data_IF_726603149736
#
_entry.id   IF_726603149736
#
_cell.length_a   1.000
_cell.length_b   1.000
_cell.length_c   1.000
_cell.angle_alpha   90.00
_cell.angle_beta   90.00
_cell.angle_gamma   90.00
#
_symmetry.space_group_name_H-M   'P 1'
#
loop_
_entity.id
_entity.type
_entity.pdbx_description
1 polymer ?
#
# COMPACT_ATOMS: atom_id res chain seq x y z
N UNK A 1 -15.98 30.90 -8.97
CA UNK A 1 -15.31 29.36 -8.43
C UNK A 1 -14.12 29.68 -8.00
N UNK A 2 -14.12 28.65 -6.99
CA UNK A 2 -12.92 28.67 -6.13
C UNK A 2 -12.24 27.55 -6.87
N UNK A 3 -10.79 27.82 -7.40
CA UNK A 3 -10.04 26.77 -7.52
C UNK A 3 -9.68 25.66 -6.65
N UNK A 4 -9.96 24.28 -6.45
CA UNK A 4 -9.92 23.90 -5.15
C UNK A 4 -7.86 23.55 -5.32
N UNK A 5 -7.77 23.61 -3.96
CA UNK A 5 -5.77 23.72 -3.45
C UNK A 5 -5.27 22.43 -4.24
N UNK A 6 -4.43 22.67 -4.72
CA UNK A 6 -3.33 21.50 -5.36
C UNK A 6 -3.53 20.47 -4.11
N UNK A 7 -3.51 19.01 -4.71
CA UNK A 7 -3.16 17.63 -3.67
C UNK A 7 -1.61 17.45 -3.49
N UNK A 8 -1.70 17.86 -1.93
CA UNK A 8 0.00 17.97 -1.37
C UNK A 8 0.11 16.08 -1.61
N UNK A 9 1.65 16.11 -2.61
CA UNK A 9 1.96 14.59 -2.35
C UNK A 9 2.49 14.05 -1.00
N UNK A 10 2.47 12.74 -0.79
CA UNK A 10 2.78 12.32 0.64
C UNK A 10 4.25 11.77 0.35
N UNK A 11 5.43 12.45 0.88
CA UNK A 11 6.69 12.28 0.10
C UNK A 11 7.34 10.80 1.54
N UNK A 12 8.54 10.73 1.14
CA UNK A 12 9.41 9.54 2.15
C UNK A 12 9.71 10.19 3.38
N UNK A 13 9.53 11.65 3.89
CA UNK A 13 9.38 12.64 4.94
C UNK A 13 8.13 12.41 5.61
N UNK A 14 7.12 12.55 5.00
CA UNK A 14 6.44 12.86 5.57
C UNK A 14 5.64 10.91 5.71
N UNK A 15 6.22 10.14 5.18
CA UNK A 15 5.57 8.62 5.53
C UNK A 15 6.60 8.20 6.58
N UNK A 16 7.84 8.66 6.75
CA UNK A 16 8.35 8.64 8.77
C UNK A 16 7.69 9.46 9.47
N UNK A 17 7.44 10.66 9.02
CA UNK A 17 6.92 11.17 9.67
C UNK A 17 5.61 10.21 10.98
N UNK A 18 4.54 9.89 9.94
CA UNK A 18 3.12 9.22 9.63
C UNK A 18 3.57 8.27 10.98
N UNK A 19 4.80 7.35 10.32
CA UNK A 19 5.41 6.39 11.32
C UNK A 19 5.66 6.36 12.80
N UNK A 20 6.39 7.45 12.90
CA UNK A 20 6.55 7.74 14.28
C UNK A 20 5.32 8.33 15.27
N UNK A 21 4.14 8.79 14.36
CA UNK A 21 2.95 9.36 15.16
C UNK A 21 2.22 7.66 15.31
N UNK A 22 2.41 6.86 14.47
CA UNK A 22 1.95 5.16 15.09
C UNK A 22 2.11 4.72 15.97
N UNK A 23 1.51 4.24 17.22
CA UNK A 23 2.04 3.16 18.20
C UNK A 23 2.01 1.72 17.72
N UNK A 24 2.70 0.82 16.41
CA UNK A 24 3.39 -0.34 16.24
C UNK A 24 2.59 -1.50 17.13
N UNK A 25 2.46 -1.25 18.14
CA UNK A 25 1.82 -2.13 19.25
C UNK A 25 0.35 -2.54 19.34
N UNK A 26 0.05 -1.40 18.76
CA UNK A 26 -1.24 -1.55 18.75
C UNK A 26 -2.03 -1.98 17.23
N UNK A 27 -2.89 -3.10 17.22
CA UNK A 27 -2.83 -3.82 16.03
C UNK A 27 -3.47 -3.35 14.98
N UNK A 28 -4.26 -2.05 14.97
CA UNK A 28 -4.94 -1.24 14.24
C UNK A 28 -4.26 -0.18 13.11
N UNK A 29 -3.03 0.61 14.21
CA UNK A 29 -1.77 0.90 13.56
C UNK A 29 -0.76 0.48 12.78
N UNK A 30 -0.84 -0.57 13.36
CA UNK A 30 0.15 -2.10 12.44
C UNK A 30 -1.00 -2.40 11.49
N UNK A 31 -1.94 -2.28 11.13
CA UNK A 31 -2.50 -2.64 10.05
C UNK A 31 -2.62 -1.28 8.93
N UNK A 32 -2.66 -0.30 9.59
CA UNK A 32 -2.70 0.97 9.02
C UNK A 32 -1.41 0.99 8.18
N UNK A 33 0.23 0.78 9.20
CA UNK A 33 1.13 1.57 8.74
C UNK A 33 1.18 0.45 7.83
N UNK A 34 0.91 -1.17 7.83
CA UNK A 34 1.07 -2.25 6.85
C UNK A 34 0.68 -1.83 5.28
N UNK A 35 -0.90 -1.10 5.36
CA UNK A 35 -1.29 -0.70 4.34
C UNK A 35 -0.81 0.17 3.65
N UNK A 36 -0.36 1.52 3.95
CA UNK A 36 0.43 2.49 3.73
C UNK A 36 1.58 2.07 3.31
N UNK A 37 1.71 1.40 4.40
CA UNK A 37 3.69 1.38 3.08
C UNK A 37 3.61 -0.20 2.32
N UNK A 38 2.81 -0.97 2.47
CA UNK A 38 2.42 -1.72 0.51
C UNK A 38 1.87 -0.99 -0.54
N UNK A 39 1.23 0.16 -0.12
CA UNK A 39 0.29 1.53 -1.05
C UNK A 39 1.66 1.82 -1.50
N UNK A 40 2.62 2.72 -0.77
CA UNK A 40 3.72 3.51 -1.59
C UNK A 40 4.58 2.65 -2.18
N UNK A 41 4.85 1.38 -1.63
CA UNK A 41 5.98 0.91 -2.51
C UNK A 41 5.42 0.31 -3.60
N UNK A 42 3.86 0.16 -3.93
CA UNK A 42 3.08 -0.98 -4.65
C UNK A 42 3.02 0.62 -5.88
N UNK A 43 2.81 1.58 -5.62
CA UNK A 43 2.21 2.80 -6.04
C UNK A 43 0.73 2.16 -6.25
N UNK A 44 0.06 1.80 -5.34
CA UNK A 44 -0.95 1.13 -5.34
C UNK A 44 -2.45 2.58 -4.99
N UNK A 45 -3.30 2.69 -6.10
CA UNK A 45 -4.42 3.84 -5.57
C UNK A 45 -5.17 2.90 -4.28
N UNK A 46 -5.61 3.74 -3.92
CA UNK A 46 -6.54 3.40 -2.73
C UNK A 46 -7.41 2.73 -3.46
N UNK A 47 -8.03 2.51 -3.94
CA UNK A 47 -9.52 1.29 -4.67
C UNK A 47 -8.86 -0.26 -4.70
N UNK A 48 -7.11 -0.37 -4.91
CA UNK A 48 -6.18 -1.60 -5.45
C UNK A 48 -6.47 -2.25 -3.89
N UNK A 49 -6.55 -1.64 -2.53
CA UNK A 49 -5.91 -2.04 -1.46
C UNK A 49 -6.78 -2.01 -0.72
N UNK A 50 -8.19 -1.40 -0.36
CA UNK A 50 -9.24 -0.79 0.18
C UNK A 50 -10.78 -1.26 0.20
N UNK A 51 -11.35 -1.77 0.83
CA UNK A 51 -13.15 -2.49 0.14
C UNK A 51 -13.86 -1.31 0.09
N UNK A 52 -14.72 -1.31 -0.61
CA UNK A 52 -15.64 -0.25 -0.95
C UNK A 52 -17.26 -0.75 -0.05
N UNK A 53 -17.73 0.39 0.57
CA UNK A 53 -18.96 0.19 1.01
C UNK A 53 -20.18 -0.54 0.18
N UNK A 54 -20.17 -0.80 -1.06
CA UNK A 54 -20.87 -2.30 -1.53
C UNK A 54 -20.48 -3.66 -1.07
N UNK A 55 -19.61 -3.43 -0.32
CA UNK A 55 -18.85 -5.09 0.19
C UNK A 55 -17.71 -5.68 -0.73
N UNK A 56 -17.15 -6.59 0.19
CA UNK A 56 -15.69 -7.36 -0.48
C UNK A 56 -16.62 -8.53 -1.33
N UNK A 57 -15.65 -8.25 -2.73
CA UNK A 57 -15.90 -9.11 -3.68
C UNK A 57 -14.52 -9.42 -4.16
N UNK A 58 -13.99 -10.71 -3.52
CA UNK A 58 -12.62 -11.16 -4.21
C UNK A 58 -12.09 -11.50 -5.54
N UNK A 59 -13.31 -11.75 -6.56
CA UNK A 59 -13.02 -11.52 -7.91
C UNK A 59 -12.13 -10.74 -8.23
N UNK A 60 -12.60 -9.14 -7.69
CA UNK A 60 -12.32 -8.26 -8.03
C UNK A 60 -11.30 -7.22 -6.92
N UNK A 61 -11.58 -7.31 -6.01
CA UNK A 61 -10.46 -6.49 -4.54
C UNK A 61 -9.51 -7.72 -4.64
N UNK A 62 -8.25 -6.71 -3.76
CA UNK A 62 -7.43 -7.70 -3.68
C UNK A 62 -7.76 -8.88 -2.29
N UNK A 63 -7.97 -9.96 -2.25
CA UNK A 63 -7.70 -10.99 -1.27
C UNK A 63 -6.61 -11.16 -0.82
N UNK A 64 -6.74 -11.77 0.72
CA UNK A 64 -5.36 -11.79 1.62
C UNK A 64 -4.67 -13.42 1.27
N UNK A 65 -5.59 -13.41 0.32
CA UNK A 65 -4.98 -15.13 -0.81
C UNK A 65 -3.81 -14.49 -1.64
N UNK A 66 -3.72 -13.43 -1.86
CA UNK A 66 -3.51 -12.92 -3.36
C UNK A 66 -1.95 -11.76 -2.98
N UNK A 67 -2.10 -11.78 -1.55
CA UNK A 67 -0.97 -11.18 -0.78
C UNK A 67 -0.20 -12.29 -0.31
N UNK A 68 1.11 -12.50 -0.78
CA UNK A 68 1.88 -13.12 -0.42
C UNK A 68 3.08 -12.60 0.21
N UNK A 69 4.10 -12.60 1.15
CA UNK A 69 5.22 -12.86 1.75
C UNK A 69 6.17 -14.35 0.97
N UNK A 70 7.43 -13.61 0.36
CA UNK A 70 8.00 -15.12 -0.76
C UNK A 70 9.54 -14.14 -0.99
N UNK A 71 9.84 -15.58 -1.36
CA UNK A 71 11.09 -14.89 -1.65
C UNK A 71 11.52 -15.38 -3.50
N UNK A 72 11.43 -14.51 -3.43
CA UNK A 72 11.81 -14.20 -5.98
C UNK A 72 13.55 -13.81 -5.96
N UNK A 73 14.36 -14.48 -6.53
CA UNK A 73 15.05 -14.76 -6.80
C UNK A 73 16.10 -14.27 -6.52
N UNK A 74 15.71 -15.42 -4.88
CA UNK A 74 16.78 -14.83 -3.94
C UNK A 74 16.40 -13.82 -3.03
N UNK A 75 15.97 -12.93 -3.24
CA UNK A 75 15.00 -11.75 -2.59
C UNK A 75 13.74 -11.87 -1.42
N UNK A 76 13.41 -11.38 -0.54
CA UNK A 76 12.43 -12.00 0.04
C UNK A 76 11.64 -10.71 -0.21
N UNK A 77 10.28 -10.56 -0.44
CA UNK A 77 9.57 -9.77 -0.99
C UNK A 77 8.22 -9.99 -0.51
N UNK A 78 7.26 -8.82 -0.79
CA UNK A 78 5.63 -9.27 -0.86
C UNK A 78 5.08 -9.03 -2.35
N UNK A 79 4.83 -10.23 -2.36
CA UNK A 79 4.09 -10.66 -4.25
C UNK A 79 2.53 -10.19 -3.74
N UNK A 80 1.92 -9.44 -4.77
CA UNK A 80 0.68 -8.67 -4.97
C UNK A 80 0.03 -8.80 -5.89
N UNK A 81 -0.95 -9.67 -6.07
CA UNK A 81 -2.31 -10.10 -7.51
C UNK A 81 -2.85 -8.95 -7.65
N UNK A 82 -3.03 -8.11 -8.24
CA UNK A 82 -3.38 -6.81 -8.28
C UNK A 82 -4.99 -7.18 -9.47
N UNK A 83 -6.01 -7.70 -9.25
CA UNK A 83 -6.99 -8.61 -10.29
C UNK A 83 -7.62 -7.26 -11.83
N UNK A 84 -7.87 -6.44 -10.61
CA UNK A 84 -8.99 -4.89 -11.46
C UNK A 84 -7.60 -3.83 -10.95
N UNK A 85 -7.73 -3.07 -11.89
CA UNK A 85 -7.13 -1.57 -12.00
C UNK A 85 -7.77 -0.53 -13.09
N UNK A 86 -8.24 0.71 -12.54
CA UNK A 86 -8.46 1.77 -13.25
C UNK A 86 -8.19 1.97 -14.84
N UNK A 87 -6.94 1.92 -15.01
CA UNK A 87 -5.96 1.39 -15.75
C UNK A 87 -6.05 0.15 -16.76
N UNK A 88 -6.76 -0.90 -16.01
CA UNK A 88 -6.61 -2.19 -16.97
C UNK A 88 -7.96 -2.77 -17.26
N UNK A 89 -8.81 -2.03 -18.75
CA UNK A 89 -10.02 -2.01 -18.57
C UNK A 89 -10.66 -3.71 -18.92
N UNK A 90 -8.98 -4.58 -19.11
CA UNK A 90 -9.39 -6.23 -19.92
C UNK A 90 -9.26 -6.95 -18.40
N UNK A 91 -8.90 -6.74 -17.34
CA UNK A 91 -9.04 -6.81 -15.70
C UNK A 91 -8.01 -8.43 -16.34
N UNK A 92 -6.86 -8.17 -16.63
CA UNK A 92 -6.25 -8.96 -16.94
C UNK A 92 -5.07 -9.47 -15.70
N UNK A 93 -4.94 -8.04 -14.77
CA UNK A 93 -4.22 -8.07 -13.80
C UNK A 93 -3.16 -7.84 -13.42
N UNK A 94 -2.20 -7.59 -12.70
CA UNK A 94 -1.04 -7.41 -12.83
C UNK A 94 -0.01 -8.04 -10.82
N UNK A 95 1.14 -8.74 -11.82
CA UNK A 95 1.60 -8.95 -10.46
C UNK A 95 2.48 -8.20 -10.01
N UNK A 96 2.49 -7.75 -8.82
CA UNK A 96 3.76 -6.95 -8.31
C UNK A 96 4.47 -7.60 -7.06
N UNK A 97 5.71 -7.18 -7.06
CA UNK A 97 6.91 -7.77 -6.18
C UNK A 97 7.02 -6.13 -5.88
N UNK A 98 7.31 -6.77 -4.32
CA UNK A 98 7.95 -5.56 -3.08
C UNK A 98 8.89 -6.12 -2.84
N UNK A 99 10.42 -5.39 -2.74
CA UNK A 99 11.07 -6.26 -2.17
C UNK A 99 11.55 -5.88 -1.09
N UNK A 100 11.79 -6.26 0.14
CA UNK A 100 12.58 -5.79 1.05
C UNK A 100 13.49 -5.50 1.09
N UNK A 101 13.28 -3.89 2.25
CA UNK A 101 13.67 -2.66 1.85
C UNK A 101 15.09 -2.46 2.74
N UNK A 102 14.63 -3.28 4.10
CA UNK A 102 15.30 -3.75 5.68
C UNK A 102 15.51 -2.19 6.34
N UNK A 103 14.52 -1.30 6.48
CA UNK A 103 14.43 -0.16 6.65
C UNK A 103 12.95 0.47 7.36
N UNK A 104 12.64 0.95 8.11
CA UNK A 104 11.41 1.60 8.78
C UNK A 104 9.87 1.18 7.39
N UNK A 105 10.34 2.11 6.59
CA UNK A 105 9.43 1.73 5.24
C UNK A 105 9.36 0.35 4.81
N UNK A 106 9.78 -0.26 4.90
CA UNK A 106 9.66 -1.56 4.49
C UNK A 106 8.46 -1.92 4.44
N UNK A 107 7.95 -2.64 3.60
CA UNK A 107 6.69 -3.45 3.56
C UNK A 107 6.51 -4.96 3.22
N UNK A 108 7.79 -5.51 3.15
CA UNK A 108 7.67 -6.98 3.98
C UNK A 108 7.86 -6.99 5.22
N UNK A 109 8.67 -5.81 6.50
CA UNK A 109 8.73 -5.83 7.68
C UNK A 109 7.30 -5.63 8.22
N UNK A 110 6.71 -4.50 7.45
CA UNK A 110 5.38 -3.85 7.89
C UNK A 110 3.80 -4.64 7.57
N UNK A 111 4.04 -5.66 6.52
CA UNK A 111 2.83 -6.54 6.25
C UNK A 111 3.19 -7.94 7.09
N UNK A 112 4.32 -8.43 7.74
CA UNK A 112 4.65 -9.45 8.48
C UNK A 112 4.41 -9.53 9.82
N UNK A 113 4.80 -8.35 10.45
CA UNK A 113 4.22 -8.14 11.73
C UNK A 113 2.56 -7.80 11.95
N UNK A 114 1.65 -6.98 10.93
CA UNK A 114 0.41 -7.13 10.90
C UNK A 114 0.20 -8.37 10.41
N UNK A 115 0.36 -9.01 9.40
CA UNK A 115 -0.17 -10.55 9.25
C UNK A 115 -0.41 -11.67 10.58
N UNK A 116 1.01 -11.07 11.49
CA UNK A 116 0.92 -12.04 12.72
C UNK A 116 -0.33 -11.88 13.66
N UNK A 117 -0.84 -10.95 13.86
CA UNK A 117 -1.86 -10.11 14.26
C UNK A 117 -3.31 -10.31 13.10
N UNK A 118 -3.44 -10.34 12.39
CA UNK A 118 -4.38 -10.49 11.57
C UNK A 118 -4.96 -11.90 11.31
N UNK A 119 -3.95 -13.14 11.18
CA UNK A 119 -3.99 -14.31 10.88
C UNK A 119 -4.61 -14.96 9.61
N UNK A 120 -4.70 -15.82 8.89
CA UNK A 120 -5.18 -16.60 7.92
C UNK A 120 -6.93 -16.48 7.49
N UNK A 121 -7.46 -15.91 8.21
CA UNK A 121 -8.90 -15.95 7.54
C UNK A 121 -9.35 -15.48 6.29
N UNK A 122 -9.86 -15.72 5.59
CA UNK A 122 -10.40 -15.25 4.02
C UNK A 122 -10.64 -14.08 4.46
N UNK A 123 -11.17 -13.23 2.99
CA UNK A 123 -11.59 -11.70 3.10
C UNK A 123 -10.27 -10.84 2.65
N UNK A 124 -10.76 -9.38 2.75
CA UNK A 124 -9.79 -8.17 2.60
C UNK A 124 -8.42 -8.26 3.17
N UNK A 125 -7.34 -7.78 2.64
CA UNK A 125 -6.17 -8.01 3.16
C UNK A 125 -5.81 -7.31 4.81
N UNK A 126 -6.67 -5.91 4.72
CA UNK A 126 -6.38 -4.71 5.78
C UNK A 126 -7.90 -4.85 6.50
N UNK A 127 -7.76 -5.60 7.71
CA UNK A 127 -8.90 -5.44 8.88
C UNK A 127 -8.72 -4.55 9.79
N UNK A 128 -9.68 -3.92 10.41
CA UNK A 128 -9.41 -3.30 11.64
C UNK A 128 -9.46 -4.91 12.90
N UNK A 129 -9.44 -4.80 13.85
CA UNK A 129 -9.63 -5.03 15.29
C UNK A 129 -11.17 -5.69 15.53
N UNK A 130 -11.92 -4.91 15.29
CA UNK A 130 -13.32 -5.44 15.48
C UNK A 130 -13.78 -6.28 14.02
N UNK A 131 -13.03 -6.32 12.88
CA UNK A 131 -13.54 -6.91 12.11
C UNK A 131 -13.51 -6.27 10.66
N UNK A 132 -13.61 -4.88 10.93
CA UNK A 132 -14.49 -3.70 9.96
C UNK A 132 -12.86 -3.89 8.87
N UNK A 133 -13.02 -4.00 7.71
CA UNK A 133 -12.68 -3.75 6.31
C UNK A 133 -12.07 -2.47 6.39
N UNK A 134 -10.75 -2.50 6.00
CA UNK A 134 -10.23 -0.87 5.68
C UNK A 134 -10.71 -0.32 4.13
N UNK A 135 -11.35 0.77 4.34
CA UNK A 135 -12.30 1.48 3.38
C UNK A 135 -11.31 2.88 3.53
N UNK A 136 -11.64 3.36 1.56
CA UNK A 136 -11.00 4.73 1.22
C UNK A 136 -11.04 5.80 2.06
N UNK A 137 -12.05 5.99 3.07
CA UNK A 137 -12.41 6.78 3.84
C UNK A 137 -11.77 6.61 4.81
N UNK A 138 -11.50 5.27 5.49
CA UNK A 138 -10.61 5.14 6.54
C UNK A 138 -9.08 6.02 6.42
N UNK A 139 -8.15 5.28 5.47
CA UNK A 139 -7.12 5.98 4.20
C UNK A 139 -7.25 7.33 4.65
N UNK A 140 -8.16 7.75 4.32
CA UNK A 140 -8.00 9.40 3.77
C UNK A 140 -7.82 9.85 5.34
N UNK A 141 -9.06 9.50 5.97
CA UNK A 141 -9.63 10.08 7.35
C UNK A 141 -8.02 10.03 8.40
N UNK A 142 -7.70 8.52 8.67
CA UNK A 142 -6.47 8.73 9.30
C UNK A 142 -4.86 9.10 8.85
N UNK A 143 -4.62 9.45 7.14
CA UNK A 143 -3.85 10.44 7.36
C UNK A 143 -3.67 11.27 7.41
N UNK A 144 -4.48 12.28 7.12
CA UNK A 144 -5.19 13.41 7.29
C UNK A 144 -4.99 13.62 9.49
N UNK A 145 -5.52 12.94 9.91
CA UNK A 145 -5.47 13.02 11.05
C UNK A 145 -3.50 13.01 12.09
N UNK A 146 -3.22 11.87 11.46
CA UNK A 146 -1.97 11.74 11.32
C UNK A 146 -0.60 12.98 11.00
N UNK A 147 -0.79 12.99 10.06
CA UNK A 147 -0.20 14.71 9.75
C UNK A 147 -0.86 15.75 10.39
N UNK A 148 -1.75 15.92 10.59
CA UNK A 148 -1.99 17.09 11.35
C UNK A 148 -1.71 17.01 12.60
N UNK A 149 -2.20 16.01 13.55
CA UNK A 149 -1.34 15.35 14.66
C UNK A 149 0.12 16.03 14.87
N UNK A 150 0.99 15.44 13.82
CA UNK A 150 2.61 16.06 13.47
C UNK A 150 2.31 17.71 12.88
N UNK A 151 1.59 18.14 13.28
CA UNK A 151 1.38 19.69 12.80
C UNK A 151 1.61 20.49 11.33
N UNK A 152 1.19 19.19 10.34
CA UNK A 152 1.51 18.68 9.16
C UNK A 152 0.13 19.33 8.81
N UNK A 153 -0.07 20.97 7.82
CA UNK A 153 -1.23 21.19 7.21
C UNK A 153 -1.15 21.00 5.96
N UNK A 154 -2.22 20.44 4.97
CA UNK A 154 -2.08 20.41 3.50
C UNK A 154 -3.84 19.47 3.22
N UNK A 155 -3.91 19.92 1.93
CA UNK A 155 -4.17 18.84 1.02
C UNK A 155 -4.53 17.74 0.61
N UNK A 156 -4.22 16.73 1.78
CA UNK A 156 -3.86 15.40 1.79
C UNK A 156 -5.18 14.48 1.42
N UNK A 157 -4.81 13.63 0.54
CA UNK A 157 -5.26 12.52 0.16
C UNK A 157 -4.95 11.15 -0.38
N UNK A 158 -5.78 10.69 -0.42
CA UNK A 158 -5.05 8.60 -0.70
C UNK A 158 -4.82 8.59 -2.07
N UNK A 159 -5.01 9.65 -2.77
CA UNK A 159 -4.20 9.77 -4.20
C UNK A 159 -2.77 10.52 -3.94
N UNK A 160 -2.54 11.26 -2.99
CA UNK A 160 -1.55 11.95 -2.48
C UNK A 160 -0.10 11.11 -2.05
N UNK A 161 -0.88 9.61 -1.71
CA UNK A 161 0.44 8.71 -1.20
C UNK A 161 1.03 8.27 -2.41
N UNK A 162 0.41 8.20 -3.48
CA UNK A 162 0.50 7.40 -5.13
C UNK A 162 1.61 8.43 -5.70
N UNK A 163 1.13 9.78 -5.68
CA UNK A 163 2.01 10.84 -6.10
C UNK A 163 3.06 10.89 -5.37
N UNK A 164 3.35 10.62 -3.84
CA UNK A 164 4.54 10.99 -3.36
C UNK A 164 5.23 10.18 -3.50
N UNK A 165 4.61 8.88 -3.94
CA UNK A 165 5.61 7.61 -4.09
C UNK A 165 6.35 7.85 -5.70
N UNK A 166 5.60 8.14 -6.66
CA UNK A 166 5.94 8.28 -8.02
C UNK A 166 6.89 9.44 -7.47
N UNK A 167 7.12 10.67 -7.55
CA UNK A 167 8.02 11.74 -6.97
C UNK A 167 9.47 11.08 -6.28
N UNK A 168 9.12 10.47 -5.43
CA UNK A 168 10.34 10.18 -4.42
C UNK A 168 11.10 9.13 -5.12
N UNK A 169 10.70 8.70 -6.50
CA UNK A 169 11.30 7.92 -7.22
C UNK A 169 12.16 8.62 -8.40
N UNK A 170 11.76 9.58 -8.62
CA UNK A 170 12.32 10.30 -9.41
C UNK A 170 13.53 11.63 -9.34
N UNK A 171 13.27 11.68 -7.53
CA UNK A 171 13.91 12.74 -6.68
C UNK A 171 15.16 11.96 -5.91
N UNK A 172 15.16 10.44 -5.60
CA UNK A 172 16.41 9.88 -5.15
C UNK A 172 16.47 9.03 -6.17
N UNK A 173 18.10 9.68 -6.29
CA UNK A 173 19.05 8.21 -6.99
C UNK A 173 19.19 7.21 -6.00
N UNK A 174 18.50 6.00 -6.73
CA UNK A 174 18.37 4.50 -5.76
C UNK A 174 19.95 4.41 -6.05
N UNK A 175 20.74 3.56 -4.65
CA UNK A 175 21.75 2.79 -5.03
C UNK A 175 21.52 1.84 -6.24
N UNK A 176 22.24 2.04 -7.32
CA UNK A 176 22.40 1.20 -8.13
C UNK A 176 22.64 -0.20 -8.10
N UNK A 177 21.64 -0.90 -7.42
CA UNK A 177 21.96 -2.51 -7.52
C UNK A 177 20.78 -2.60 -8.22
N UNK A 178 20.80 -2.97 -9.52
CA UNK A 178 20.03 -3.04 -10.24
C UNK A 178 19.39 -4.54 -10.41
N UNK A 179 18.00 -3.90 -9.70
CA UNK A 179 16.56 -4.93 -9.81
C UNK A 179 15.78 -4.06 -10.83
N UNK A 180 15.56 -4.69 -11.84
CA UNK A 180 14.95 -4.07 -13.17
C UNK A 180 13.25 -4.90 -12.45
N UNK A 181 12.47 -3.51 -12.52
CA UNK A 181 10.96 -4.37 -12.04
C UNK A 181 10.72 -4.91 -13.40
N UNK A 182 10.97 -6.29 -13.00
CA UNK A 182 10.60 -7.24 -14.30
C UNK A 182 9.28 -7.58 -14.07
N UNK A 183 8.13 -6.52 -14.89
CA UNK A 183 7.08 -6.91 -15.63
C UNK A 183 7.18 -8.35 -16.32
N UNK A 184 6.97 -9.65 -15.38
CA UNK A 184 6.20 -10.93 -15.58
C UNK A 184 5.24 -10.95 -16.95
N UNK A 185 5.96 -11.04 -18.10
CA UNK A 185 4.26 -11.15 -18.78
C UNK A 185 4.75 -12.81 -19.17
N UNK A 186 3.16 -13.31 -19.00
CA UNK A 186 2.84 -14.74 -19.34
C UNK A 186 3.80 -15.17 -20.29
N UNK A 187 4.39 -16.41 -20.26
CA UNK A 187 4.84 -17.18 -21.26
C UNK A 187 3.57 -17.87 -22.14
N UNK A 188 4.00 -17.65 -22.86
CA UNK A 188 2.75 -18.06 -24.25
C UNK A 188 3.50 -20.13 -24.07
N UNK A 189 2.40 -20.63 -23.94
CA UNK A 189 2.73 -22.24 -24.45
C UNK A 189 2.82 -22.53 -25.71
N UNK A 190 3.80 -23.21 -25.99
CA UNK A 190 4.21 -24.11 -27.36
C UNK A 190 3.34 -25.37 -27.41
#
# INVERSE_FOLDING_TARGET
MQARPPRVPVTRDLMLLIHSHLNLADPDSAMLWAAFSTAWFGFLRVSEFTTPPSGFDPSIYLPISDLMVDCHLHTLGVLLLIKASKTDPFHQGVKLFLPCTCGMLCPVASLSAYLHHRGNSAGPPFLFTDGTALSCLHVTGRLRSLLADAGVQGNFSSHGVWIGAATSVNGAAFPTHSSELSVISPATPI
#
